data_IF_944578324783
#
_entry.id   IF_944578324783
#
_cell.length_a   1.000
_cell.length_b   1.000
_cell.length_c   1.000
_cell.angle_alpha   90.00
_cell.angle_beta   90.00
_cell.angle_gamma   90.00
#
_symmetry.space_group_name_H-M   'P 1'
#
loop_
_entity.id
_entity.type
_entity.pdbx_description
1 polymer ?
#
# COMPACT_ATOMS: atom_id res chain seq x y z
N UNK A 1 1.47 -12.33 11.80
CA UNK A 1 1.39 -12.16 10.35
C UNK A 1 2.50 -12.04 9.47
N UNK A 2 2.92 -12.60 8.51
CA UNK A 2 4.13 -12.21 7.82
C UNK A 2 3.63 -11.57 6.84
N UNK A 3 4.07 -10.50 6.52
CA UNK A 3 4.10 -9.77 4.48
C UNK A 3 4.86 -10.38 3.66
N UNK A 4 4.58 -11.56 3.03
CA UNK A 4 5.05 -11.64 1.74
C UNK A 4 4.71 -11.25 0.19
N UNK A 5 5.43 -10.38 -0.18
CA UNK A 5 5.71 -10.14 -1.79
C UNK A 5 6.18 -10.74 -2.36
N UNK A 6 5.03 -11.07 -3.78
CA UNK A 6 5.73 -11.66 -4.89
C UNK A 6 6.01 -10.52 -5.98
N UNK A 7 6.95 -10.44 -6.54
CA UNK A 7 7.59 -9.41 -7.78
C UNK A 7 6.71 -10.00 -8.75
N UNK A 8 6.25 -9.94 -10.00
CA UNK A 8 5.62 -10.96 -10.93
C UNK A 8 6.81 -10.89 -12.06
N UNK A 9 7.04 -9.12 -12.25
CA UNK A 9 7.87 -9.19 -13.05
C UNK A 9 7.94 -7.39 -13.45
N UNK A 10 9.10 -6.71 -14.08
CA UNK A 10 9.16 -5.74 -14.20
C UNK A 10 8.54 -4.83 -15.39
N UNK A 11 7.84 -5.58 -15.94
CA UNK A 11 6.92 -5.66 -17.37
C UNK A 11 5.48 -5.10 -16.78
N UNK A 12 4.91 -3.85 -17.39
CA UNK A 12 3.54 -3.19 -17.45
C UNK A 12 3.02 -2.92 -18.79
N UNK A 13 1.82 -2.83 -19.12
CA UNK A 13 1.08 -2.72 -20.26
C UNK A 13 0.58 -0.65 -20.45
N UNK A 14 1.13 -0.22 -18.64
CA UNK A 14 0.95 1.37 -19.25
C UNK A 14 2.39 1.77 -18.69
N UNK A 15 2.46 3.03 -18.85
CA UNK A 15 3.29 3.80 -18.92
C UNK A 15 3.29 4.91 -18.01
N UNK A 16 2.89 4.60 -16.75
CA UNK A 16 2.63 5.93 -15.88
C UNK A 16 3.98 6.71 -15.94
N UNK A 17 3.59 8.46 -15.60
CA UNK A 17 4.59 9.49 -15.77
C UNK A 17 5.79 9.59 -14.24
N UNK A 18 4.72 8.69 -13.33
CA UNK A 18 5.28 8.90 -11.92
C UNK A 18 5.66 7.09 -11.53
N UNK A 19 5.79 6.58 -12.42
CA UNK A 19 5.68 4.67 -11.75
C UNK A 19 7.26 4.71 -10.72
N UNK A 20 6.83 4.02 -9.92
CA UNK A 20 7.96 3.88 -9.22
C UNK A 20 8.43 2.35 -9.66
N UNK A 21 8.17 1.61 -10.43
CA UNK A 21 8.88 0.66 -10.90
C UNK A 21 9.53 1.37 -12.04
N UNK A 22 10.56 1.42 -11.93
CA UNK A 22 11.71 2.12 -13.02
C UNK A 22 11.91 1.04 -14.32
N UNK A 23 12.06 -0.27 -13.67
CA UNK A 23 12.96 -1.00 -14.65
C UNK A 23 11.91 -1.75 -15.67
N UNK A 24 11.22 -0.74 -15.75
CA UNK A 24 9.77 -1.32 -17.24
C UNK A 24 10.89 -0.96 -18.78
N UNK A 25 11.72 -0.16 -18.78
CA UNK A 25 12.36 -0.01 -19.72
C UNK A 25 13.44 -0.51 -19.68
N UNK A 26 13.77 -1.66 -18.80
CA UNK A 26 14.72 -2.49 -18.89
C UNK A 26 13.87 -4.12 -20.01
N UNK A 27 14.99 -4.76 -20.51
CA UNK A 27 14.52 -6.27 -20.65
C UNK A 27 13.30 -6.78 -19.57
N UNK A 28 12.01 -6.98 -20.09
CA UNK A 28 11.14 -7.86 -19.32
C UNK A 28 12.07 -9.25 -18.40
N UNK A 29 11.90 -9.47 -17.17
CA UNK A 29 12.15 -10.28 -16.27
C UNK A 29 11.32 -11.04 -15.75
N UNK A 30 10.86 -12.09 -16.18
CA UNK A 30 9.32 -12.68 -15.32
C UNK A 30 9.91 -13.21 -14.33
N UNK A 31 9.20 -13.96 -13.28
CA UNK A 31 8.98 -14.47 -11.90
C UNK A 31 8.99 -15.80 -12.75
N UNK A 32 9.86 -16.92 -11.81
CA UNK A 32 9.63 -17.92 -12.19
C UNK A 32 8.80 -18.98 -10.76
N UNK A 33 7.99 -19.78 -10.82
CA UNK A 33 7.08 -20.54 -9.65
C UNK A 33 7.53 -21.27 -9.42
N UNK A 34 8.66 -22.12 -9.49
CA UNK A 34 9.01 -22.87 -8.67
C UNK A 34 10.29 -22.29 -7.53
N UNK A 35 10.38 -21.12 -8.18
CA UNK A 35 11.29 -19.97 -6.86
C UNK A 35 10.42 -19.19 -5.80
N UNK A 36 9.04 -18.66 -6.36
CA UNK A 36 8.04 -18.33 -6.00
C UNK A 36 7.61 -19.43 -4.73
N UNK A 37 7.45 -20.80 -5.30
CA UNK A 37 6.83 -21.58 -4.54
C UNK A 37 8.36 -21.98 -3.12
N UNK A 38 9.19 -21.88 -3.76
CA UNK A 38 10.43 -22.27 -2.84
C UNK A 38 10.40 -20.91 -1.34
N UNK A 39 10.22 -19.49 -1.67
CA UNK A 39 9.81 -18.35 -1.43
C UNK A 39 8.69 -18.18 -0.19
N UNK A 40 7.85 -18.62 -0.58
CA UNK A 40 6.19 -18.96 0.43
C UNK A 40 6.63 -20.29 1.13
N UNK A 41 7.37 -21.24 1.05
CA UNK A 41 8.18 -22.45 1.74
C UNK A 41 8.50 -21.59 2.87
N UNK A 42 9.32 -21.04 2.65
CA UNK A 42 10.35 -20.75 3.41
C UNK A 42 10.37 -19.47 4.44
N UNK A 43 8.88 -18.75 3.77
CA UNK A 43 9.03 -17.83 4.96
C UNK A 43 7.31 -18.13 5.51
N UNK A 44 6.40 -18.39 4.75
CA UNK A 44 5.15 -18.86 5.32
C UNK A 44 5.38 -19.04 6.93
N UNK A 45 4.22 -18.14 7.68
CA UNK A 45 3.95 -18.77 9.03
C UNK A 45 2.51 -19.16 9.23
N UNK A 46 2.52 -19.47 10.30
CA UNK A 46 0.88 -19.72 10.70
C UNK A 46 -0.32 -18.67 9.97
N UNK A 47 -0.09 -17.78 10.06
CA UNK A 47 -0.93 -16.33 9.54
C UNK A 47 -0.18 -15.42 8.45
N UNK A 48 -0.31 -15.42 6.98
CA UNK A 48 0.63 -14.65 6.30
C UNK A 48 -0.58 -14.13 5.06
N UNK A 49 0.34 -12.88 4.92
CA UNK A 49 -0.33 -11.56 3.85
C UNK A 49 0.78 -12.19 2.55
N UNK A 50 -0.14 -12.55 1.68
CA UNK A 50 0.80 -12.40 0.30
C UNK A 50 0.01 -11.78 -0.38
N UNK A 51 1.14 -10.84 -1.17
CA UNK A 51 0.92 -9.80 -2.04
C UNK A 51 1.38 -9.98 -3.26
N UNK A 52 0.56 -9.57 -4.34
CA UNK A 52 0.76 -9.91 -6.04
C UNK A 52 1.14 -8.75 -6.21
N UNK A 53 2.77 -8.00 -6.50
CA UNK A 53 3.11 -6.69 -7.21
C UNK A 53 4.06 -6.81 -8.30
N UNK A 54 4.34 -5.68 -8.79
CA UNK A 54 5.39 -5.41 -9.78
C UNK A 54 5.37 -4.44 -10.92
N UNK A 55 5.91 -4.70 -11.84
CA UNK A 55 4.94 -3.79 -13.14
C UNK A 55 3.53 -4.39 -13.14
N UNK A 56 3.19 -5.32 -13.90
CA UNK A 56 1.44 -5.32 -13.69
C UNK A 56 1.47 -7.00 -13.65
N UNK A 57 0.90 -7.59 -12.53
CA UNK A 57 0.57 -8.76 -11.99
C UNK A 57 0.32 -9.84 -12.50
N UNK A 58 -1.21 -8.93 -13.41
CA UNK A 58 -2.47 -9.64 -14.89
C UNK A 58 -1.87 -9.67 -15.85
N UNK A 59 -0.65 -9.50 -16.14
CA UNK A 59 -0.33 -9.75 -17.35
C UNK A 59 0.74 -11.12 -17.58
N UNK A 60 0.59 -11.69 -16.20
CA UNK A 60 1.05 -12.91 -15.85
C UNK A 60 0.04 -13.98 -15.02
N UNK A 61 -1.05 -13.95 -15.69
CA UNK A 61 -2.33 -14.64 -16.12
C UNK A 61 -2.18 -16.21 -15.30
N UNK A 62 -1.56 -16.96 -16.18
CA UNK A 62 -1.51 -18.61 -15.75
C UNK A 62 -0.83 -18.50 -14.35
N UNK A 63 0.61 -17.51 -14.69
CA UNK A 63 1.30 -17.75 -12.72
C UNK A 63 0.47 -17.21 -11.58
N UNK A 64 -0.47 -15.90 -12.11
CA UNK A 64 -1.54 -15.78 -10.92
C UNK A 64 -2.31 -17.07 -10.56
N UNK A 65 -3.12 -17.80 -11.49
CA UNK A 65 -4.22 -18.91 -11.04
C UNK A 65 -2.59 -19.81 -10.47
N UNK A 66 -1.59 -20.71 -10.71
CA UNK A 66 -0.61 -21.12 -10.52
C UNK A 66 -0.39 -20.91 -8.93
N UNK A 67 -0.07 -19.93 -8.31
CA UNK A 67 -0.26 -19.64 -7.27
C UNK A 67 -0.93 -19.13 -6.47
N UNK A 68 -2.28 -18.95 -6.54
CA UNK A 68 -3.23 -19.48 -6.17
C UNK A 68 -3.77 -20.21 -5.45
N UNK A 69 -3.84 -21.44 -6.73
CA UNK A 69 -3.35 -23.25 -6.68
C UNK A 69 -2.57 -23.48 -5.74
N UNK A 70 -1.55 -22.97 -5.56
CA UNK A 70 -0.71 -23.52 -4.37
C UNK A 70 -0.75 -22.64 -3.30
N UNK A 71 -1.13 -21.59 -3.10
CA UNK A 71 -2.01 -21.14 -1.65
C UNK A 71 -3.14 -21.59 -1.16
N UNK A 72 -4.58 -22.45 -2.12
CA UNK A 72 -5.31 -22.76 -1.71
C UNK A 72 -4.98 -24.67 -1.37
N UNK A 73 -3.94 -24.90 -1.92
CA UNK A 73 -3.33 -26.20 -1.36
C UNK A 73 -2.62 -26.03 0.57
N UNK A 74 -2.57 -24.92 0.68
CA UNK A 74 -1.51 -24.69 1.92
C UNK A 74 -2.89 -25.20 3.17
N UNK A 75 -2.51 -25.94 4.28
CA UNK A 75 -3.48 -26.25 5.23
C UNK A 75 -3.32 -24.69 6.46
N UNK A 76 -3.49 -23.46 5.93
CA UNK A 76 -3.43 -22.20 6.74
C UNK A 76 -4.15 -21.05 6.14
N UNK A 77 -4.25 -19.98 7.08
CA UNK A 77 -5.18 -18.75 6.78
C UNK A 77 -4.08 -17.84 5.60
N UNK A 78 -4.64 -17.91 4.95
CA UNK A 78 -3.56 -16.82 3.48
C UNK A 78 -4.15 -15.42 3.30
N UNK A 79 -4.28 -14.89 3.73
CA UNK A 79 -5.17 -12.97 3.13
C UNK A 79 -4.08 -12.50 1.89
N UNK A 80 -4.87 -12.81 0.28
CA UNK A 80 -3.83 -12.51 -0.52
C UNK A 80 -4.54 -11.07 -1.08
N UNK A 81 -3.64 -10.21 -1.49
CA UNK A 81 -3.87 -8.86 -1.55
C UNK A 81 -3.51 -8.93 -3.31
N UNK A 82 -4.20 -8.36 -4.10
CA UNK A 82 -3.27 -8.16 -5.51
C UNK A 82 -3.39 -6.77 -6.05
N UNK A 83 -2.43 -5.92 -5.72
CA UNK A 83 -2.29 -4.72 -6.91
C UNK A 83 -1.61 -4.64 -8.25
N UNK A 84 -3.09 -3.89 -8.90
CA UNK A 84 -2.90 -3.93 -10.08
C UNK A 84 -3.54 -2.89 -10.68
N UNK A 85 -2.89 -2.16 -12.49
CA UNK A 85 -3.50 -1.21 -12.97
C UNK A 85 -4.90 -0.95 -13.44
N UNK A 86 -5.77 -2.47 -13.47
CA UNK A 86 -7.30 -3.12 -13.56
C UNK A 86 -7.30 -2.96 -15.08
N UNK A 87 -6.34 -3.07 -15.85
CA UNK A 87 -6.69 -3.29 -17.11
C UNK A 87 -6.95 -4.59 -17.46
N UNK A 88 -6.58 -5.86 -16.72
CA UNK A 88 -6.55 -7.16 -17.10
C UNK A 88 -6.56 -7.29 -18.58
N UNK A 89 -5.74 -7.16 -19.01
CA UNK A 89 -5.70 -7.59 -20.30
C UNK A 89 -5.54 -9.05 -20.84
N UNK A 90 -6.11 -9.10 -22.15
CA UNK A 90 -6.75 -10.94 -22.35
C UNK A 90 -6.88 -11.47 -21.58
N UNK A 91 -7.52 -10.91 -20.04
CA UNK A 91 -9.11 -11.12 -19.40
C UNK A 91 -9.92 -11.67 -19.99
N UNK A 92 -11.26 -12.21 -19.78
CA UNK A 92 -12.38 -12.61 -19.95
C UNK A 92 -13.12 -11.87 -18.49
N UNK A 93 -14.33 -11.27 -18.48
CA UNK A 93 -15.00 -11.41 -17.32
C UNK A 93 -15.07 -12.37 -16.33
N UNK A 94 -15.56 -13.44 -16.88
CA UNK A 94 -15.24 -14.90 -16.40
C UNK A 94 -13.95 -15.18 -15.50
N UNK A 95 -12.68 -14.73 -16.50
CA UNK A 95 -11.43 -15.13 -15.36
C UNK A 95 -11.60 -14.27 -14.46
N UNK A 96 -11.77 -12.80 -14.55
CA UNK A 96 -11.71 -11.37 -13.68
C UNK A 96 -12.51 -12.43 -12.32
N UNK A 97 -13.69 -12.26 -12.79
CA UNK A 97 -14.89 -13.32 -11.81
C UNK A 97 -14.12 -14.19 -10.56
N UNK A 98 -13.53 -15.41 -11.73
CA UNK A 98 -13.16 -16.42 -10.70
C UNK A 98 -11.49 -16.23 -10.25
N UNK A 99 -11.23 -15.49 -10.85
CA UNK A 99 -9.63 -14.70 -9.48
C UNK A 99 -9.78 -14.20 -8.75
N UNK A 100 -10.58 -12.93 -8.68
CA UNK A 100 -11.31 -11.96 -7.87
C UNK A 100 -12.11 -12.69 -6.64
N UNK A 101 -12.96 -13.89 -6.88
CA UNK A 101 -13.22 -14.31 -5.98
C UNK A 101 -12.10 -15.17 -4.87
N UNK A 102 -11.01 -15.71 -4.90
CA UNK A 102 -9.82 -16.23 -4.27
C UNK A 102 -8.83 -15.15 -3.65
N UNK A 103 -8.88 -13.56 -4.21
CA UNK A 103 -7.75 -12.25 -3.49
C UNK A 103 -9.21 -11.94 -2.62
N UNK A 104 -8.82 -12.12 -1.38
CA UNK A 104 -9.02 -11.12 -0.18
C UNK A 104 -9.23 -9.74 -0.62
N UNK A 105 -8.57 -9.16 -0.97
CA UNK A 105 -8.00 -7.71 -1.24
C UNK A 105 -7.80 -7.06 -2.86
N UNK A 106 -8.45 -6.56 -3.51
CA UNK A 106 -7.93 -6.21 -4.74
C UNK A 106 -8.11 -4.84 -4.51
N UNK A 107 -6.55 -4.26 -5.00
CA UNK A 107 -6.51 -2.90 -4.80
C UNK A 107 -5.97 -1.96 -6.23
N UNK A 108 -6.71 -1.38 -7.22
CA UNK A 108 -6.66 -0.98 -8.43
C UNK A 108 -6.39 0.38 -7.92
N UNK A 109 -5.04 0.66 -8.96
CA UNK A 109 -4.33 1.95 -9.10
C UNK A 109 -4.94 3.17 -10.17
N UNK A 110 -5.95 4.07 -9.23
CA UNK A 110 -6.59 4.71 -9.89
C UNK A 110 -6.28 5.93 -9.74
N UNK A 111 -6.43 7.23 -10.56
CA UNK A 111 -5.85 8.62 -9.57
C UNK A 111 -7.48 9.32 -9.54
N UNK A 112 -8.42 8.97 -9.96
CA UNK A 112 -9.75 9.49 -10.07
C UNK A 112 -10.89 9.32 -11.31
N UNK A 113 -11.92 9.89 -10.58
CA UNK A 113 -13.34 9.00 -11.07
C UNK A 113 -13.06 9.92 -12.31
N UNK A 114 -12.88 10.18 -13.27
CA UNK A 114 -12.51 11.27 -14.70
C UNK A 114 -10.68 10.53 -15.46
N UNK A 115 -11.47 10.47 -16.85
CA UNK A 115 -9.96 10.16 -17.49
C UNK A 115 -8.62 11.66 -17.07
N UNK A 116 -9.56 12.53 -17.32
CA UNK A 116 -8.36 13.65 -16.90
C UNK A 116 -7.91 13.61 -15.63
N UNK A 117 -8.40 13.21 -14.50
CA UNK A 117 -7.63 13.06 -13.27
C UNK A 117 -6.84 11.69 -13.76
N UNK A 118 -6.95 11.32 -13.91
CA UNK A 118 -5.93 10.18 -14.70
C UNK A 118 -4.85 9.76 -15.88
N UNK A 119 -5.05 10.77 -16.61
CA UNK A 119 -4.54 10.76 -17.64
C UNK A 119 -2.71 10.92 -17.64
N UNK A 120 -2.14 10.82 -16.69
CA UNK A 120 -0.60 10.60 -16.03
C UNK A 120 -0.37 9.18 -15.88
N UNK A 121 -1.26 7.93 -15.97
CA UNK A 121 -1.69 6.89 -15.73
C UNK A 121 -2.23 5.83 -17.97
N UNK A 122 -3.43 6.68 -18.07
CA UNK A 122 -3.70 6.19 -19.09
C UNK A 122 -3.35 6.93 -20.30
N UNK A 123 -2.64 6.74 -21.59
CA UNK A 123 -2.97 7.28 -23.07
C UNK A 123 -3.73 7.82 -23.66
N UNK A 124 -5.08 6.92 -23.35
CA UNK A 124 -6.55 7.08 -24.54
C UNK A 124 -7.87 6.84 -23.11
N UNK A 125 -8.52 7.47 -23.70
CA UNK A 125 -10.03 7.54 -22.66
C UNK A 125 -10.59 5.97 -22.60
N UNK A 126 -9.56 5.06 -23.71
CA UNK A 126 -11.02 4.16 -24.00
C UNK A 126 -9.98 3.00 -22.79
N UNK A 127 -8.41 3.07 -22.61
CA UNK A 127 -8.11 2.72 -21.16
C UNK A 127 -8.64 3.13 -20.36
N UNK A 128 -8.66 4.02 -19.93
CA UNK A 128 -9.21 4.65 -18.76
C UNK A 128 -11.25 3.84 -18.69
N UNK A 129 -11.60 3.96 -19.31
CA UNK A 129 -12.97 3.00 -19.47
C UNK A 129 -12.84 1.07 -19.72
N UNK A 130 -11.94 0.90 -20.21
CA UNK A 130 -11.69 -0.14 -19.93
C UNK A 130 -11.47 -0.84 -18.33
N UNK A 131 -10.50 0.03 -17.71
CA UNK A 131 -10.04 -0.22 -16.18
C UNK A 131 -11.89 0.33 -15.10
N UNK A 132 -13.08 1.18 -15.78
CA UNK A 132 -13.89 1.35 -14.80
C UNK A 132 -15.05 0.53 -15.02
N UNK A 133 -14.82 -0.13 -16.37
CA UNK A 133 -15.54 -1.76 -16.42
C UNK A 133 -15.04 -2.50 -15.83
N UNK A 134 -13.75 -2.88 -15.86
CA UNK A 134 -13.24 -4.09 -14.98
C UNK A 134 -13.79 -3.99 -13.47
N UNK A 135 -13.32 -2.60 -12.94
CA UNK A 135 -13.59 -1.76 -11.51
C UNK A 135 -15.29 -2.73 -11.62
N UNK A 136 -16.46 -2.53 -12.27
CA UNK A 136 -17.60 -2.94 -12.38
C UNK A 136 -17.48 -4.45 -11.95
N UNK A 137 -16.51 -5.21 -12.90
CA UNK A 137 -16.78 -6.83 -13.15
C UNK A 137 -16.35 -7.17 -11.65
N UNK A 138 -15.24 -6.61 -11.21
CA UNK A 138 -14.88 -7.37 -9.73
C UNK A 138 -15.52 -6.99 -8.62
N UNK A 139 -16.60 -5.49 -8.70
CA UNK A 139 -17.65 -5.73 -7.42
C UNK A 139 -18.43 -6.41 -7.74
N UNK A 140 -18.77 -7.76 -8.58
CA UNK A 140 -19.27 -8.65 -8.60
C UNK A 140 -18.80 -9.83 -7.81
N UNK A 141 -17.93 -9.57 -6.87
CA UNK A 141 -17.07 -10.19 -6.51
C UNK A 141 -16.73 -10.12 -5.46
N UNK A 142 -16.50 -11.50 -4.30
CA UNK A 142 -16.19 -11.36 -2.46
C UNK A 142 -14.81 -10.41 -2.73
N UNK A 143 -14.38 -10.25 -3.39
CA UNK A 143 -12.86 -9.19 -2.91
C UNK A 143 -13.40 -8.29 -2.27
N UNK A 144 -12.44 -7.49 -1.05
CA UNK A 144 -12.48 -6.29 -1.07
C UNK A 144 -11.84 -5.54 -1.90
N UNK A 145 -12.59 -4.38 -2.39
CA UNK A 145 -12.07 -3.57 -3.42
C UNK A 145 -11.69 -2.17 -3.07
N UNK A 146 -10.03 -2.04 -3.30
CA UNK A 146 -10.02 -0.74 -2.81
C UNK A 146 -9.63 -0.08 -4.13
N UNK A 147 -9.61 1.31 -3.87
CA UNK A 147 -8.72 2.01 -4.89
C UNK A 147 -7.35 3.05 -4.37
N UNK A 148 -6.19 2.76 -5.68
CA UNK A 148 -4.89 3.40 -4.97
C UNK A 148 -5.26 4.84 -5.66
N UNK A 149 -4.36 5.91 -5.23
CA UNK A 149 -4.29 6.86 -5.53
C UNK A 149 -3.29 7.64 -5.43
N UNK A 150 -2.74 7.86 -6.49
CA UNK A 150 -1.26 8.91 -6.38
C UNK A 150 -1.57 10.63 -6.37
N UNK A 151 -1.25 11.17 -5.53
CA UNK A 151 -1.60 12.57 -5.06
C UNK A 151 -0.84 13.36 -5.70
N UNK A 152 -0.38 14.04 -7.27
CA UNK A 152 0.14 14.95 -7.44
C UNK A 152 -0.53 16.30 -7.91
N UNK A 153 0.01 17.46 -7.95
CA UNK A 153 -0.90 18.55 -8.13
C UNK A 153 -1.82 18.94 -7.42
N UNK A 154 -1.99 19.88 -7.02
CA UNK A 154 -3.35 20.99 -6.31
C UNK A 154 -4.74 20.09 -6.23
N UNK A 155 -4.89 19.95 -7.52
CA UNK A 155 -6.35 19.71 -7.96
C UNK A 155 -6.60 18.30 -7.29
N UNK A 156 -5.50 17.28 -7.22
CA UNK A 156 -5.64 16.00 -6.91
C UNK A 156 -5.82 16.12 -5.38
N UNK A 157 -5.21 16.69 -4.35
CA UNK A 157 -5.57 17.26 -3.51
C UNK A 157 -7.00 17.59 -2.94
N UNK A 158 -7.68 18.87 -3.74
CA UNK A 158 -9.13 19.17 -3.31
C UNK A 158 -10.01 18.58 -3.97
N UNK A 159 -9.60 17.06 -4.46
CA UNK A 159 -10.76 16.35 -5.49
C UNK A 159 -11.01 15.33 -4.47
N UNK A 160 -10.16 15.02 -3.68
CA UNK A 160 -9.87 13.46 -2.97
C UNK A 160 -11.38 12.89 -2.38
N UNK A 161 -12.13 14.13 -1.38
CA UNK A 161 -13.20 13.34 -1.43
C UNK A 161 -14.24 13.38 -2.00
N UNK A 162 -14.62 14.04 -3.34
CA UNK A 162 -15.28 13.95 -4.33
C UNK A 162 -15.15 12.91 -5.24
N UNK A 163 -14.03 12.02 -5.29
CA UNK A 163 -13.24 10.97 -5.78
C UNK A 163 -13.59 9.55 -4.59
N UNK A 164 -13.51 9.77 -3.65
CA UNK A 164 -14.04 8.63 -2.70
C UNK A 164 -15.44 9.16 -3.15
N UNK A 165 -16.63 10.06 -2.56
CA UNK A 165 -17.38 9.84 -2.83
C UNK A 165 -18.37 9.43 -4.23
N UNK A 166 -17.93 9.60 -5.48
CA UNK A 166 -18.06 8.58 -6.88
C UNK A 166 -17.24 7.21 -6.50
N UNK A 167 -16.73 6.70 -6.16
CA UNK A 167 -16.37 5.46 -6.05
C UNK A 167 -17.00 4.84 -5.15
N UNK A 168 -17.48 5.40 -3.90
CA UNK A 168 -18.29 4.76 -3.05
C UNK A 168 -19.79 4.72 -3.40
N UNK A 169 -20.01 5.29 -4.14
CA UNK A 169 -21.45 5.50 -5.02
C UNK A 169 -21.47 4.46 -6.06
N UNK A 170 -20.49 3.72 -6.46
CA UNK A 170 -20.51 2.49 -7.47
C UNK A 170 -20.24 1.38 -6.25
N UNK A 171 -19.42 1.03 -4.90
CA UNK A 171 -19.58 -0.09 -4.19
C UNK A 171 -18.03 0.08 -3.56
N UNK A 172 -16.96 0.91 -4.22
CA UNK A 172 -15.42 0.50 -3.61
C UNK A 172 -15.49 0.66 -2.47
N UNK A 173 -15.00 -0.14 -1.66
CA UNK A 173 -14.90 -0.64 -0.04
C UNK A 173 -13.61 -0.18 0.31
N UNK A 174 -12.55 0.51 -0.08
CA UNK A 174 -11.42 1.10 0.32
C UNK A 174 -10.46 2.13 -0.40
N UNK A 175 -9.95 2.93 0.43
CA UNK A 175 -9.10 3.76 -0.47
C UNK A 175 -7.67 4.09 0.15
N UNK A 176 -6.27 3.82 -0.77
CA UNK A 176 -5.36 4.70 -0.52
C UNK A 176 -5.32 5.88 -1.25
N UNK A 177 -4.64 6.76 -0.78
CA UNK A 177 -4.21 7.74 -1.14
C UNK A 177 -2.50 8.14 -0.68
N UNK A 178 -1.71 8.43 -1.63
CA UNK A 178 -0.25 8.13 -1.04
C UNK A 178 0.34 9.59 -1.99
N UNK A 179 0.57 10.72 -1.36
CA UNK A 179 1.14 12.11 -2.18
C UNK A 179 2.38 11.35 -2.87
N UNK A 180 2.58 11.82 -3.98
CA UNK A 180 3.58 11.68 -4.94
C UNK A 180 4.81 12.31 -4.46
N UNK A 181 6.14 11.76 -4.05
CA UNK A 181 7.14 12.16 -3.30
C UNK A 181 8.15 11.81 -4.34
N UNK A 182 8.26 10.66 -5.68
CA UNK A 182 9.57 10.86 -6.49
C UNK A 182 9.17 10.59 -7.89
N UNK A 183 9.52 11.14 -8.94
CA UNK A 183 9.48 10.85 -10.26
C UNK A 183 10.42 9.97 -10.38
N UNK A 184 9.96 9.55 -11.44
CA UNK A 184 10.51 8.48 -12.99
C UNK A 184 11.93 8.41 -12.92
N UNK A 185 12.37 9.66 -12.84
CA UNK A 185 13.70 10.79 -13.49
C UNK A 185 14.62 10.55 -11.95
N UNK A 186 14.21 9.86 -10.96
CA UNK A 186 14.80 10.10 -9.77
C UNK A 186 14.70 11.52 -9.14
N UNK A 187 14.05 12.43 -9.69
CA UNK A 187 13.77 13.93 -8.73
C UNK A 187 12.71 13.56 -7.78
N UNK A 188 12.88 14.22 -6.25
CA UNK A 188 12.03 14.47 -5.54
C UNK A 188 11.16 15.34 -5.77
N UNK A 189 9.90 15.01 -5.47
CA UNK A 189 8.49 15.72 -5.78
C UNK A 189 8.54 16.67 -4.40
N UNK A 190 8.99 18.19 -4.47
CA UNK A 190 8.33 18.73 -3.45
C UNK A 190 7.05 19.16 -3.60
N UNK A 191 6.10 18.75 -2.48
CA UNK A 191 4.65 19.31 -2.29
C UNK A 191 4.32 20.10 -1.20
N UNK A 192 4.33 21.41 -1.56
CA UNK A 192 3.74 22.61 -0.96
C UNK A 192 3.20 22.12 0.39
N UNK A 193 3.50 23.10 1.25
CA UNK A 193 3.08 22.62 2.59
C UNK A 193 1.30 22.53 2.89
N UNK A 194 0.64 23.65 2.03
CA UNK A 194 -0.66 23.75 1.49
C UNK A 194 -1.21 22.72 1.33
N UNK A 195 -0.61 21.77 0.12
CA UNK A 195 -1.24 20.90 -0.41
C UNK A 195 -1.08 19.92 0.79
N UNK A 196 -0.10 19.63 1.38
CA UNK A 196 -0.28 18.62 2.75
C UNK A 196 -1.40 18.71 3.47
N UNK A 197 -1.65 20.31 3.95
CA UNK A 197 -2.83 20.41 5.30
C UNK A 197 -4.13 20.33 4.25
N UNK A 198 -4.21 20.69 2.93
CA UNK A 198 -5.66 19.89 2.07
C UNK A 198 -5.66 18.59 2.32
N UNK A 199 -4.46 17.88 2.13
CA UNK A 199 -4.54 16.62 2.52
C UNK A 199 -4.91 15.77 3.39
N UNK A 200 -4.85 16.57 5.03
CA UNK A 200 -5.30 16.24 5.94
C UNK A 200 -6.73 16.65 6.52
N UNK A 201 -7.34 17.88 5.75
CA UNK A 201 -8.44 18.44 5.36
C UNK A 201 -9.27 16.98 4.98
N UNK A 202 -9.22 16.71 3.74
CA UNK A 202 -9.59 15.98 3.18
C UNK A 202 -9.83 14.61 3.66
N UNK A 203 -9.10 14.19 4.18
CA UNK A 203 -8.93 12.72 5.04
C UNK A 203 -9.84 13.03 6.06
N UNK A 204 -10.03 13.62 6.58
CA UNK A 204 -11.03 14.03 8.02
C UNK A 204 -12.01 14.03 7.25
N UNK A 205 -12.72 14.97 6.36
CA UNK A 205 -13.69 14.38 5.70
C UNK A 205 -14.34 13.18 5.16
N UNK A 206 -13.11 12.23 4.56
CA UNK A 206 -13.57 11.25 4.41
C UNK A 206 -13.44 10.08 5.33
N UNK A 207 -13.06 10.16 6.68
CA UNK A 207 -13.21 9.51 7.53
C UNK A 207 -14.78 10.16 8.53
N UNK A 208 -15.49 10.81 8.73
CA UNK A 208 -16.41 11.35 9.03
C UNK A 208 -17.38 10.83 8.18
N UNK A 209 -17.93 10.75 6.93
CA UNK A 209 -18.53 10.12 6.02
C UNK A 209 -18.53 8.71 5.92
N UNK A 210 -17.19 8.52 6.10
CA UNK A 210 -16.86 6.68 6.25
C UNK A 210 -17.76 6.29 7.85
N UNK A 211 -17.65 6.85 8.73
CA UNK A 211 -18.00 6.51 9.94
C UNK A 211 -19.66 6.58 9.72
N UNK A 212 -20.01 7.45 8.77
CA UNK A 212 -21.82 8.20 9.18
C UNK A 212 -22.37 6.77 8.28
N UNK A 213 -21.87 6.52 6.88
CA UNK A 213 -22.23 6.51 5.78
C UNK A 213 -21.83 4.72 5.35
N UNK A 214 -21.37 4.63 5.98
CA UNK A 214 -20.40 3.22 5.43
C UNK A 214 -19.17 2.57 6.84
N UNK A 215 -20.40 2.35 7.95
CA UNK A 215 -19.52 1.57 8.92
C UNK A 215 -18.66 0.04 8.88
N UNK A 216 -19.76 -0.43 8.14
CA UNK A 216 -19.22 -1.43 8.43
C UNK A 216 -18.22 -2.04 7.32
N UNK A 217 -17.20 -1.18 6.44
CA UNK A 217 -16.11 -0.98 5.86
C UNK A 217 -15.30 -0.39 5.86
N UNK A 218 -15.33 0.82 6.83
CA UNK A 218 -14.62 1.78 7.59
C UNK A 218 -13.40 0.86 8.63
N UNK A 219 -13.46 0.32 9.17
CA UNK A 219 -12.93 -0.93 9.96
C UNK A 219 -11.52 -0.86 9.09
N UNK A 220 -10.92 -1.15 7.98
CA UNK A 220 -9.89 -1.59 7.85
C UNK A 220 -8.84 -0.38 7.36
N UNK A 221 -9.63 0.87 7.12
CA UNK A 221 -9.19 1.86 6.69
C UNK A 221 -8.71 2.80 7.61
N UNK A 222 -9.66 2.58 8.80
CA UNK A 222 -9.34 3.13 9.87
C UNK A 222 -7.94 2.46 10.95
N UNK A 223 -8.40 1.27 10.74
CA UNK A 223 -6.80 0.52 11.08
C UNK A 223 -5.61 0.74 10.54
N UNK A 224 -5.45 0.87 8.86
CA UNK A 224 -4.40 1.31 8.52
C UNK A 224 -3.73 2.71 9.19
N UNK A 225 -4.46 3.08 9.27
CA UNK A 225 -4.43 4.97 9.40
C UNK A 225 -3.82 4.56 11.09
N UNK A 226 -4.69 4.09 12.27
CA UNK A 226 -4.60 4.22 13.13
C UNK A 226 -2.89 3.37 13.27
N UNK A 227 -2.39 2.60 12.88
CA UNK A 227 -1.36 1.54 12.92
C UNK A 227 -0.12 2.85 12.67
N UNK A 228 -0.26 3.46 11.54
CA UNK A 228 0.77 4.09 10.80
C UNK A 228 0.73 5.19 11.41
N UNK A 229 -0.48 6.22 12.51
CA UNK A 229 -0.03 7.21 13.31
C UNK A 229 0.48 6.72 14.09
N UNK A 230 0.89 5.45 14.87
CA UNK A 230 1.42 5.39 16.05
C UNK A 230 2.50 4.71 15.92
N UNK A 231 2.80 4.45 14.30
CA UNK A 231 4.25 4.82 14.33
C UNK A 231 5.05 6.00 13.96
N UNK A 232 3.60 7.51 13.74
CA UNK A 232 4.30 8.29 13.83
C UNK A 232 5.02 9.04 15.55
N UNK A 233 4.05 8.09 16.36
CA UNK A 233 4.17 9.02 17.62
C UNK A 233 5.30 8.25 17.97
N UNK A 234 5.72 6.92 18.48
CA UNK A 234 6.86 5.84 19.17
C UNK A 234 8.33 5.44 18.24
N UNK A 235 8.50 6.57 17.42
CA UNK A 235 10.08 6.11 17.00
C UNK A 235 10.27 4.80 16.76
N UNK A 236 9.54 3.54 16.28
CA UNK A 236 9.71 2.66 16.08
C UNK A 236 10.40 2.38 14.54
N UNK A 237 11.55 2.21 14.12
CA UNK A 237 11.44 1.55 12.54
C UNK A 237 11.37 0.72 12.10
N UNK A 238 11.69 -0.38 12.91
CA UNK A 238 12.43 -1.68 12.06
C UNK A 238 11.23 -2.73 12.00
N UNK A 239 10.39 -2.71 11.85
CA UNK A 239 9.37 -3.42 11.71
C UNK A 239 9.23 -4.00 9.98
N UNK A 240 9.50 -3.25 8.84
CA UNK A 240 9.40 -4.32 7.68
C UNK A 240 10.18 -4.79 7.89
N UNK A 241 11.52 -4.47 7.71
CA UNK A 241 12.53 -5.52 8.08
C UNK A 241 12.10 -6.95 9.09
N UNK A 242 11.24 -7.38 9.77
CA UNK A 242 11.44 -8.35 10.18
C UNK A 242 10.28 -9.04 10.05
N UNK A 243 9.53 -8.49 9.53
CA UNK A 243 7.62 -9.00 8.57
C UNK A 243 7.63 -9.05 7.42
N UNK A 244 8.21 -8.31 6.74
CA UNK A 244 8.46 -8.13 5.07
C UNK A 244 9.28 -9.19 4.40
N UNK A 245 8.87 -9.83 3.37
CA UNK A 245 9.88 -10.40 2.80
C UNK A 245 9.53 -10.36 1.09
N UNK A 246 10.23 -10.05 0.16
CA UNK A 246 9.86 -9.68 -0.93
C UNK A 246 10.58 -10.82 -2.00
N UNK A 247 10.09 -11.25 -3.24
CA UNK A 247 10.82 -11.88 -4.00
C UNK A 247 10.69 -11.36 -4.85
N UNK A 248 12.18 -10.70 -5.71
CA UNK A 248 12.04 -10.36 -7.10
C UNK A 248 12.07 -11.38 -8.30
N UNK A 249 11.95 -10.80 -9.47
CA UNK A 249 11.45 -11.70 -10.58
C UNK A 249 12.57 -12.74 -11.05
N UNK A 250 14.20 -12.08 -10.03
CA UNK A 250 15.24 -13.12 -10.50
C UNK A 250 14.98 -14.05 -9.50
N UNK A 251 14.50 -14.50 -8.16
CA UNK A 251 14.69 -14.93 -7.48
C UNK A 251 15.42 -14.39 -6.67
N UNK A 252 15.55 -13.02 -5.80
CA UNK A 252 16.24 -12.73 -5.20
C UNK A 252 15.52 -12.21 -3.85
N UNK A 253 15.76 -12.22 -2.80
CA UNK A 253 14.97 -12.17 -1.66
C UNK A 253 14.98 -10.82 -1.46
N UNK A 254 14.15 -9.38 -0.53
CA UNK A 254 14.38 -8.24 0.11
C UNK A 254 13.21 -8.40 0.79
N UNK A 255 13.62 -7.28 2.12
CA UNK A 255 12.92 -6.52 3.11
C UNK A 255 11.94 -5.77 2.71
N UNK A 256 12.26 -5.18 1.42
CA UNK A 256 11.01 -4.23 0.73
C UNK A 256 10.42 -4.20 -0.64
N UNK A 257 9.62 -4.27 -0.74
CA UNK A 257 8.39 -4.76 -2.01
C UNK A 257 9.39 -3.74 -3.23
N UNK A 258 9.16 -2.50 -2.86
CA UNK A 258 9.85 -1.50 -3.83
C UNK A 258 11.72 -1.56 -4.04
N UNK A 259 12.44 -1.84 -3.40
CA UNK A 259 13.84 -2.75 -3.76
C UNK A 259 13.19 -3.63 -4.96
N UNK A 260 12.91 -4.49 -4.13
CA UNK A 260 12.30 -6.26 -4.66
C UNK A 260 11.93 -5.88 -6.51
N UNK A 261 11.14 -4.63 -6.48
CA UNK A 261 10.49 -4.43 -8.02
C UNK A 261 11.49 -3.29 -8.66
N UNK A 262 12.91 -3.15 -7.77
CA UNK A 262 13.71 -2.17 -8.59
C UNK A 262 15.20 -2.45 -8.41
N UNK A 263 15.54 -3.68 -8.33
CA UNK A 263 16.41 -4.68 -7.97
C UNK A 263 18.31 -3.95 -9.00
N UNK A 264 18.04 -3.26 -9.68
CA UNK A 264 19.02 -2.37 -10.45
C UNK A 264 19.14 -1.08 -9.95
N UNK A 265 18.74 -0.86 -9.01
CA UNK A 265 18.89 0.44 -7.87
C UNK A 265 18.93 1.43 -9.08
N UNK A 266 17.64 1.64 -9.72
CA UNK A 266 17.61 2.64 -10.65
C UNK A 266 16.43 4.17 -9.91
N UNK A 267 15.95 3.33 -8.67
CA UNK A 267 14.79 4.22 -8.42
C UNK A 267 15.16 5.35 -7.27
N UNK A 268 16.24 4.08 -6.42
CA UNK A 268 16.86 5.27 -5.55
C UNK A 268 17.73 6.14 -5.46
N UNK A 269 17.98 7.29 -5.00
CA UNK A 269 19.62 8.15 -4.74
C UNK A 269 20.36 7.57 -4.33
N UNK A 270 21.64 8.18 -4.49
CA UNK A 270 22.71 7.31 -4.15
C UNK A 270 23.06 7.23 -2.69
N UNK A 271 22.69 7.72 -1.86
CA UNK A 271 22.90 7.95 -0.22
C UNK A 271 21.58 6.60 0.21
N UNK A 272 20.76 6.03 -0.96
CA UNK A 272 19.36 5.43 -0.51
C UNK A 272 20.10 4.15 -1.02
N UNK A 273 20.75 4.01 -1.78
CA UNK A 273 21.75 2.85 -2.71
C UNK A 273 23.00 2.67 -1.44
N UNK A 274 23.66 3.39 -1.17
CA UNK A 274 24.97 3.32 -0.17
C UNK A 274 23.97 2.68 1.04
N UNK A 275 22.94 3.18 1.92
CA UNK A 275 22.44 2.99 3.02
C UNK A 275 21.70 1.23 2.62
N UNK A 276 21.06 0.65 1.60
CA UNK A 276 20.69 -0.48 1.49
C UNK A 276 21.63 -1.63 1.35
N UNK A 277 23.06 -1.28 0.35
CA UNK A 277 23.92 -1.51 0.42
C UNK A 277 24.87 -2.05 1.56
N UNK A 278 24.88 -1.00 2.60
CA UNK A 278 25.36 -0.81 4.05
C UNK A 278 24.74 -2.18 4.91
N UNK A 279 23.48 -2.14 4.86
CA UNK A 279 23.02 -2.32 5.67
C UNK A 279 21.86 -3.80 5.21
N UNK A 280 22.62 -4.67 4.01
CA UNK A 280 22.57 -5.84 3.67
C UNK A 280 21.37 -6.33 3.22
N UNK A 281 20.14 -5.59 2.73
CA UNK A 281 18.94 -5.67 2.54
C UNK A 281 18.52 -6.31 1.23
N UNK A 282 19.95 -7.17 0.98
CA UNK A 282 19.70 -8.64 -0.13
C UNK A 282 19.58 -9.65 0.46
N UNK A 283 20.16 -9.75 1.59
CA UNK A 283 20.25 -11.23 2.67
C UNK A 283 19.62 -11.14 3.59
N UNK A 284 19.48 -12.23 3.58
CA UNK A 284 18.12 -12.82 4.45
C UNK A 284 18.63 -12.98 6.52
N UNK A 285 19.99 -12.65 6.48
CA UNK A 285 20.69 -12.37 7.60
C UNK A 285 19.84 -11.52 8.59
N UNK A 286 19.25 -11.81 10.16
CA UNK A 286 18.67 -11.90 10.74
C UNK A 286 18.99 -10.37 11.70
N UNK A 287 20.29 -9.76 11.22
CA UNK A 287 20.42 -8.60 12.28
C UNK A 287 20.15 -7.26 10.92
N UNK A 288 18.80 -7.14 11.31
CA UNK A 288 19.03 -5.11 11.02
C UNK A 288 19.78 -4.01 11.74
N UNK A 289 19.89 -3.27 11.52
CA UNK A 289 20.35 -2.26 12.21
C UNK A 289 19.60 -1.52 12.54
N UNK A 290 19.21 -1.32 13.83
CA UNK A 290 18.20 -0.53 14.50
C UNK A 290 18.81 1.01 13.90
N UNK A 291 17.94 1.48 13.18
CA UNK A 291 18.36 2.72 12.82
C UNK A 291 17.62 3.79 13.94
N UNK A 292 18.96 4.12 14.77
CA UNK A 292 18.65 5.18 15.69
C UNK A 292 17.57 6.40 14.88
N UNK A 293 16.25 6.37 15.50
CA UNK A 293 15.43 7.60 14.98
C UNK A 293 16.09 8.84 15.91
N UNK A 294 16.64 10.15 15.40
CA UNK A 294 16.03 11.21 15.82
C UNK A 294 14.28 11.84 15.73
N UNK A 295 14.45 12.27 16.89
CA UNK A 295 13.26 12.59 17.70
C UNK A 295 11.80 13.13 16.16
N UNK A 296 12.31 13.40 15.15
CA UNK A 296 11.73 14.30 14.10
C UNK A 296 11.52 13.23 12.61
N UNK A 297 11.52 12.17 12.75
CA UNK A 297 11.24 11.32 11.76
C UNK A 297 10.43 10.92 11.81
N UNK A 298 9.02 11.04 10.35
CA UNK A 298 7.50 11.38 10.52
C UNK A 298 7.03 10.33 9.94
N UNK A 299 8.19 9.14 9.18
CA UNK A 299 7.94 8.07 8.40
C UNK A 299 8.54 6.95 9.16
N UNK A 300 7.92 5.89 9.41
CA UNK A 300 8.32 4.67 9.49
C UNK A 300 9.18 3.71 8.62
N UNK A 301 9.33 4.47 7.41
CA UNK A 301 10.45 4.01 6.28
C UNK A 301 11.58 5.08 6.15
N UNK A 302 12.49 4.05 6.39
CA UNK A 302 13.90 4.79 6.54
C UNK A 302 14.07 4.71 5.17
N UNK A 303 14.05 3.96 3.99
CA UNK A 303 14.49 4.63 2.75
C UNK A 303 13.97 6.18 2.49
N UNK A 304 12.51 5.84 2.72
CA UNK A 304 11.41 7.74 2.84
C UNK A 304 12.21 8.64 3.48
N UNK A 305 12.66 8.48 4.66
CA UNK A 305 13.02 9.03 5.53
C UNK A 305 14.76 9.80 4.83
N UNK A 306 15.35 9.42 4.66
CA UNK A 306 16.73 9.21 3.99
C UNK A 306 16.72 9.81 2.38
N UNK A 307 15.54 9.59 1.74
CA UNK A 307 15.36 10.71 0.28
C UNK A 307 15.03 12.00 0.39
N UNK A 308 14.28 11.88 1.64
CA UNK A 308 13.37 13.12 2.37
C UNK A 308 14.68 14.07 2.58
N UNK A 309 15.54 13.61 4.05
CA UNK A 309 16.95 14.44 3.85
C UNK A 309 17.69 14.77 2.89
N UNK A 310 17.72 14.57 2.04
CA UNK A 310 18.93 14.38 0.74
C UNK A 310 18.10 15.32 -0.60
N UNK A 311 16.77 15.47 -0.66
CA UNK A 311 16.15 16.26 -1.15
C UNK A 311 16.01 17.64 -0.39
N UNK A 312 16.46 17.89 0.42
CA UNK A 312 16.41 19.17 1.54
C UNK A 312 14.89 19.23 1.24
N UNK A 313 14.05 18.73 1.08
CA UNK A 313 12.48 18.93 0.96
C UNK A 313 11.90 19.58 2.59
N UNK A 314 12.00 21.17 2.34
CA UNK A 314 11.59 21.87 2.72
C UNK A 314 9.85 21.81 3.26
N UNK A 315 9.29 20.77 2.22
CA UNK A 315 7.87 20.30 2.67
C UNK A 315 7.28 19.48 2.80
N UNK A 316 8.21 18.59 3.55
CA UNK A 316 7.63 17.26 4.30
C UNK A 316 6.77 17.71 5.42
N UNK A 317 6.23 16.72 5.81
CA UNK A 317 5.10 16.02 7.19
C UNK A 317 6.13 16.78 8.70
N UNK A 318 7.40 17.08 8.19
CA UNK A 318 8.19 17.70 9.46
C UNK A 318 7.63 19.34 9.65
N UNK A 319 6.68 20.00 8.93
CA UNK A 319 6.65 21.19 8.91
C UNK A 319 4.98 21.25 10.01
N UNK A 320 4.41 20.29 9.64
CA UNK A 320 3.36 20.31 9.93
C UNK A 320 2.64 19.66 11.45
N UNK A 321 3.48 19.32 12.62
CA UNK A 321 3.22 18.59 13.48
C UNK A 321 2.19 19.28 14.45
N UNK A 322 1.85 20.41 14.48
CA UNK A 322 0.60 20.46 15.46
C UNK A 322 -0.29 20.86 14.11
N UNK A 323 -0.12 20.61 13.21
CA UNK A 323 -1.77 20.51 11.66
C UNK A 323 -1.78 18.87 11.63
N UNK A 324 -0.72 18.31 11.69
CA UNK A 324 -0.52 16.71 11.68
C UNK A 324 -1.65 16.59 13.07
N UNK A 325 -1.13 17.02 14.44
CA UNK A 325 -2.49 16.22 15.30
C UNK A 325 -3.30 16.56 15.60
N UNK A 326 -3.75 18.29 14.93
CA UNK A 326 -4.91 18.42 15.80
C UNK A 326 -6.26 17.72 13.94
N UNK A 327 -5.78 18.10 12.97
CA UNK A 327 -6.17 17.56 11.86
C UNK A 327 -5.96 16.04 11.43
N UNK A 328 -4.86 15.44 11.62
CA UNK A 328 -4.87 14.16 11.31
C UNK A 328 -5.21 13.02 12.90
N UNK A 329 -4.35 13.28 13.81
CA UNK A 329 -4.87 12.67 14.62
C UNK A 329 -5.94 12.47 15.63
N UNK A 330 -6.09 13.63 16.13
CA UNK A 330 -7.07 14.03 16.52
C UNK A 330 -8.64 13.35 15.90
N UNK A 331 -8.59 13.91 14.55
CA UNK A 331 -10.11 13.05 13.89
C UNK A 331 -10.30 12.16 13.53
N UNK A 332 -8.67 11.13 13.44
CA UNK A 332 -8.55 9.68 13.49
C UNK A 332 -9.59 9.04 14.50
N UNK A 333 -8.69 9.62 16.19
CA UNK A 333 -8.93 9.29 17.32
C UNK A 333 -10.45 9.23 17.38
N UNK A 334 -11.22 10.43 17.05
CA UNK A 334 -13.07 10.40 17.58
C UNK A 334 -13.67 9.70 15.98
N UNK A 335 -12.76 9.22 15.40
CA UNK A 335 -13.58 8.10 14.12
C UNK A 335 -13.94 7.09 14.57
N UNK A 336 -12.43 6.33 15.30
CA UNK A 336 -12.60 5.09 16.69
C UNK A 336 -13.62 5.22 17.07
N UNK A 337 -13.43 6.25 18.34
CA UNK A 337 -14.66 6.71 19.39
C UNK A 337 -16.33 6.22 18.84
N UNK A 338 -16.49 6.69 17.38
CA UNK A 338 -17.65 7.10 16.43
C UNK A 338 -17.39 5.01 16.46
N UNK A 339 -16.94 4.86 15.79
CA UNK A 339 -17.32 3.39 15.37
C UNK A 339 -17.74 2.48 16.34
N UNK A 340 -17.01 2.55 17.89
CA UNK A 340 -17.21 1.89 18.86
C UNK A 340 -19.25 2.38 19.76
N UNK A 341 -19.47 3.23 19.36
CA UNK A 341 -20.42 3.82 19.67
C UNK A 341 -21.27 3.51 19.11
N UNK A 342 -21.39 2.97 17.39
CA UNK A 342 -22.26 3.26 16.06
C UNK A 342 -22.43 1.01 15.52
N UNK A 343 -21.35 0.90 16.19
CA UNK A 343 -20.35 -0.46 15.50
C UNK A 343 -19.82 -1.02 16.50
N UNK A 344 -20.15 -2.18 17.47
CA UNK A 344 -19.00 -2.05 18.40
C UNK A 344 -18.62 -3.45 17.61
N UNK A 345 -19.23 -4.18 17.07
CA UNK A 345 -18.61 -5.10 16.83
C UNK A 345 -17.32 -4.94 15.27
N UNK A 346 -17.55 -3.99 14.46
CA UNK A 346 -16.54 -3.52 13.59
C UNK A 346 -15.48 -2.94 14.43
N UNK A 347 -16.01 -2.29 15.57
CA UNK A 347 -14.84 -1.86 16.43
C UNK A 347 -13.77 -3.20 16.82
N UNK A 348 -14.62 -4.13 17.64
CA UNK A 348 -13.57 -5.35 17.92
C UNK A 348 -12.77 -5.89 16.63
N UNK A 349 -13.38 -5.96 15.56
CA UNK A 349 -12.24 -6.80 14.34
C UNK A 349 -11.80 -5.55 14.73
N UNK A 350 -11.55 -4.48 14.14
CA UNK A 350 -10.94 -3.39 14.05
C UNK A 350 -9.77 -3.28 15.31
N UNK A 351 -10.07 -3.87 16.47
CA UNK A 351 -9.22 -3.43 17.40
C UNK A 351 -8.21 -4.90 17.46
N UNK A 352 -9.26 -6.47 17.08
CA UNK A 352 -8.07 -7.63 16.96
C UNK A 352 -7.72 -7.57 16.03
N UNK A 353 -7.98 -6.96 14.47
CA UNK A 353 -7.00 -6.36 13.30
C UNK A 353 -5.68 -5.90 13.51
N UNK A 354 -6.15 -5.02 14.35
CA UNK A 354 -4.99 -4.57 15.15
C UNK A 354 -3.90 -4.77 15.60
N UNK A 355 -4.73 -5.58 16.85
CA UNK A 355 -3.78 -6.38 17.50
C UNK A 355 -2.53 -7.44 17.60
N UNK A 356 -3.83 -7.92 16.40
CA UNK A 356 -3.25 -8.88 15.57
C UNK A 356 -1.67 -8.48 14.80
N UNK A 357 -1.91 -7.41 14.20
CA UNK A 357 -0.63 -6.81 13.01
C UNK A 357 0.33 -6.65 14.33
N UNK A 358 0.22 -5.36 15.54
CA UNK A 358 0.49 -4.71 16.20
C UNK A 358 1.82 -6.16 17.08
N UNK A 359 0.76 -7.08 17.39
CA UNK A 359 1.36 -8.31 18.01
C UNK A 359 2.53 -8.66 17.21
N UNK A 360 2.37 -8.70 15.70
CA UNK A 360 3.57 -9.81 14.54
C UNK A 360 4.61 -8.81 14.71
N UNK A 361 4.51 -7.24 14.53
CA UNK A 361 5.19 -6.50 14.18
C UNK A 361 6.34 -5.75 15.55
N UNK A 362 5.59 -5.89 16.41
CA UNK A 362 6.33 -5.20 17.82
C UNK A 362 6.64 -6.50 18.35
N UNK A 363 6.09 -7.44 18.62
CA UNK A 363 6.59 -8.64 20.00
C UNK A 363 5.95 -7.99 20.77
N UNK A 364 5.12 -6.70 21.17
CA UNK A 364 4.79 -5.92 22.56
C UNK A 364 3.24 -6.78 22.28
N UNK A 365 3.20 -6.48 24.02
CA UNK A 365 1.49 -6.25 24.39
C UNK A 365 1.20 -5.58 23.58
N UNK A 366 -0.29 -6.18 22.65
CA UNK A 366 -1.35 -4.97 22.06
C UNK A 366 -2.06 -4.28 22.84
N UNK A 367 -2.14 -5.21 23.94
CA UNK A 367 -3.29 -4.43 24.99
C UNK A 367 -2.75 -3.56 26.02
N UNK A 368 -1.73 -3.06 26.05
CA UNK A 368 -0.76 -1.71 26.53
C UNK A 368 -0.51 -0.64 25.74
N UNK A 369 -0.97 -1.01 24.75
CA UNK A 369 -0.21 -0.02 23.52
C UNK A 369 -1.84 0.62 22.84
N UNK A 370 -2.81 -0.37 23.26
CA UNK A 370 -4.22 0.33 23.03
C UNK A 370 -5.38 1.25 24.65
N UNK A 371 -4.47 0.93 25.48
CA UNK A 371 -4.84 1.24 26.78
C UNK A 371 -4.74 2.47 27.58
N UNK A 372 -4.11 3.29 26.33
CA UNK A 372 -3.43 4.77 26.38
C UNK A 372 -4.56 5.90 25.27
N UNK A 373 -5.27 4.89 25.20
CA UNK A 373 -6.06 5.56 23.58
C UNK A 373 -7.23 6.00 24.42
N UNK A 374 -8.20 5.67 25.66
CA UNK A 374 -9.53 5.64 25.68
C UNK A 374 -10.06 6.50 27.54
N UNK A 375 -9.19 7.19 27.66
CA UNK A 375 -9.04 7.82 29.19
C UNK A 375 -9.30 9.27 28.26
#
# INVERSE_FOLDING_TARGET
>A
MRLLTIVFSNHCDLDCTYCCVQSKNLSPVNADFKQIKEFIDQYIEDEACIEFYGGEPTLHKDLVKEILDYIDSLDIDVYTRLYTNGMFKDWTDEEIVSVSNRISETLISLDGFTFEESKQRFETEDEFNQVMKNIKTVLTTSTFLGISTVLYGRAKFENMFNNYKLFRSIGVNYFSYEPLTIYNDNKPVVIPKEFFKEFLIQINRIYQDSIENYPDDTYLFVAKELLSSKWFNQGELTQCSKMVRAISPRGNVYMCRDHAANEEELFYSPKVIQFLNKNNFKNDNESFPIIEQNENNLTSCPVKNIQYRDSKMEGSLYWLEDEVQELYIEPLYRAIQALDNKRKDAYNDMLTYSKTVTKYLMKEDANEIFKVSIN
#
